data_IF_788408671206
#
_entry.id   IF_788408671206
#
_cell.length_a   1.000
_cell.length_b   1.000
_cell.length_c   1.000
_cell.angle_alpha   90.00
_cell.angle_beta   90.00
_cell.angle_gamma   90.00
#
_symmetry.space_group_name_H-M   'P 1'
#
loop_
_entity.id
_entity.type
_entity.pdbx_description
1 polymer ?
#
# COMPACT_ATOMS: atom_id res chain seq x y z
N UNK A 1 -28.67 5.85 -16.27
CA UNK A 1 -28.24 4.75 -16.83
C UNK A 1 -26.65 5.47 -16.86
N UNK A 2 -26.03 5.35 -16.09
CA UNK A 2 -24.34 5.61 -16.36
C UNK A 2 -23.79 4.81 -17.45
N UNK A 3 -23.04 5.92 -18.30
CA UNK A 3 -22.36 5.17 -19.49
C UNK A 3 -21.38 4.37 -19.16
N UNK A 4 -20.71 3.28 -18.79
CA UNK A 4 -19.81 2.55 -18.63
C UNK A 4 -18.45 2.51 -19.66
N UNK A 5 -19.07 2.60 -21.06
CA UNK A 5 -18.08 2.41 -21.88
C UNK A 5 -17.18 3.69 -22.38
N UNK A 6 -16.63 4.63 -21.89
CA UNK A 6 -16.42 5.73 -22.03
C UNK A 6 -14.68 5.04 -20.80
N UNK A 7 -14.53 3.96 -20.36
CA UNK A 7 -13.67 3.64 -19.62
C UNK A 7 -12.50 2.93 -20.51
N UNK A 8 -13.08 2.28 -21.38
CA UNK A 8 -11.78 1.63 -22.76
C UNK A 8 -11.14 2.41 -23.76
N UNK A 9 -11.07 3.94 -23.48
CA UNK A 9 -10.63 4.68 -24.01
C UNK A 9 -9.03 4.72 -23.69
N UNK A 10 -8.81 5.26 -22.37
CA UNK A 10 -7.53 5.62 -21.67
C UNK A 10 -6.55 3.96 -21.61
N UNK A 11 -7.31 2.64 -21.84
CA UNK A 11 -6.32 1.38 -21.82
C UNK A 11 -5.97 1.10 -23.53
N UNK A 12 -6.26 1.76 -23.96
CA UNK A 12 -5.26 1.57 -25.92
C UNK A 12 -4.34 2.66 -25.83
N UNK A 13 -3.81 3.99 -25.45
CA UNK A 13 -3.01 4.34 -25.47
C UNK A 13 -1.94 4.09 -24.95
N UNK A 14 -1.73 3.12 -23.73
CA UNK A 14 -0.44 2.57 -23.48
C UNK A 14 0.25 1.54 -24.14
N UNK A 15 -1.11 0.92 -24.42
CA UNK A 15 -0.46 -0.25 -25.86
C UNK A 15 0.06 0.40 -27.11
N UNK A 16 -0.67 1.44 -27.36
CA UNK A 16 0.08 2.50 -28.56
C UNK A 16 1.70 3.06 -28.44
N UNK A 17 1.50 3.85 -27.10
CA UNK A 17 2.83 3.84 -26.61
C UNK A 17 4.16 3.02 -25.90
N UNK A 18 3.70 1.64 -26.37
CA UNK A 18 5.10 0.45 -26.22
C UNK A 18 5.33 -0.29 -27.97
N UNK A 19 4.48 -0.11 -28.63
CA UNK A 19 4.87 -0.15 -29.75
C UNK A 19 6.01 0.53 -30.35
N UNK A 20 6.10 2.30 -29.84
CA UNK A 20 7.24 2.93 -30.66
C UNK A 20 8.69 2.75 -29.75
N UNK A 21 8.81 1.89 -28.83
CA UNK A 21 10.27 1.96 -28.41
C UNK A 21 11.14 0.17 -28.97
N UNK A 22 9.95 -0.47 -29.99
CA UNK A 22 10.56 -1.36 -30.31
C UNK A 22 11.24 -1.40 -32.05
N UNK A 23 11.29 0.12 -32.37
CA UNK A 23 11.69 0.55 -33.81
C UNK A 23 13.19 0.78 -33.76
N UNK A 24 13.63 1.72 -32.57
CA UNK A 24 14.83 2.37 -32.10
C UNK A 24 16.10 1.29 -32.42
N UNK A 25 16.20 0.28 -32.11
CA UNK A 25 17.33 -0.33 -32.28
C UNK A 25 18.09 -0.82 -33.68
N UNK A 26 17.44 -0.44 -35.37
CA UNK A 26 17.73 -0.84 -36.35
C UNK A 26 17.97 0.38 -37.46
N UNK A 27 17.91 1.62 -36.15
CA UNK A 27 18.24 3.07 -37.38
C UNK A 27 19.38 3.34 -38.10
N UNK A 28 20.90 2.66 -37.61
CA UNK A 28 21.71 2.95 -38.28
C UNK A 28 21.84 2.60 -39.68
N UNK A 29 21.59 1.58 -40.30
CA UNK A 29 21.46 0.62 -41.61
C UNK A 29 20.26 0.61 -42.71
N UNK A 30 19.23 0.73 -42.06
CA UNK A 30 17.79 1.17 -42.55
C UNK A 30 17.90 2.39 -43.73
N UNK A 31 18.33 3.51 -42.98
CA UNK A 31 18.40 4.82 -42.97
C UNK A 31 18.81 5.14 -44.67
N UNK A 32 20.23 4.15 -45.10
CA UNK A 32 20.84 4.43 -46.02
C UNK A 32 20.34 3.85 -47.25
N UNK A 33 19.12 3.17 -47.17
CA UNK A 33 18.77 2.12 -48.65
C UNK A 33 17.95 3.27 -49.63
N UNK A 34 18.02 3.76 -50.62
CA UNK A 34 17.17 4.72 -51.75
C UNK A 34 15.82 4.34 -51.66
N UNK A 35 15.01 3.26 -51.11
CA UNK A 35 14.16 2.72 -51.14
C UNK A 35 13.11 2.93 -49.64
N UNK A 36 14.14 3.79 -48.50
CA UNK A 36 13.78 3.67 -47.35
C UNK A 36 12.39 4.39 -47.06
N UNK A 37 12.15 5.54 -47.28
CA UNK A 37 10.90 6.06 -47.43
C UNK A 37 9.59 5.40 -48.35
N UNK A 38 9.67 5.14 -49.18
CA UNK A 38 9.02 4.11 -50.04
C UNK A 38 8.05 2.56 -49.28
N UNK A 39 9.53 2.05 -48.44
CA UNK A 39 9.25 0.84 -47.57
C UNK A 39 8.31 1.73 -46.44
N UNK A 40 8.62 2.70 -45.76
CA UNK A 40 8.41 3.40 -45.07
C UNK A 40 6.91 3.60 -45.52
N UNK A 41 6.49 4.41 -46.45
CA UNK A 41 5.36 5.23 -46.60
C UNK A 41 4.41 3.82 -46.52
N UNK A 42 4.56 2.61 -47.07
CA UNK A 42 3.93 1.33 -47.37
C UNK A 42 3.41 0.68 -46.64
N UNK A 43 4.51 0.19 -45.64
CA UNK A 43 4.33 -0.40 -43.97
C UNK A 43 3.22 0.15 -43.43
N UNK A 44 3.52 2.10 -43.27
CA UNK A 44 2.88 3.00 -42.48
C UNK A 44 1.02 3.43 -42.97
N UNK A 45 1.03 2.90 -44.43
CA UNK A 45 -0.27 3.06 -45.23
C UNK A 45 -0.84 1.54 -44.78
N UNK A 46 -0.45 0.46 -44.48
CA UNK A 46 -1.00 -1.04 -44.48
C UNK A 46 -1.10 -0.52 -42.69
N UNK A 47 -0.56 -0.02 -41.40
CA UNK A 47 -0.29 -0.36 -40.63
C UNK A 47 -1.76 0.55 -40.02
N UNK A 48 -2.10 1.95 -40.98
CA UNK A 48 -3.00 2.96 -40.66
C UNK A 48 -4.33 1.92 -40.94
N UNK A 49 -4.73 1.55 -42.50
CA UNK A 49 -5.63 0.60 -42.38
C UNK A 49 -5.74 -0.64 -42.11
N UNK A 50 -5.09 -1.07 -41.45
CA UNK A 50 -5.24 -2.18 -40.05
C UNK A 50 -5.73 -1.95 -38.89
N UNK A 51 -5.29 -0.41 -38.04
CA UNK A 51 -6.06 -0.05 -37.11
C UNK A 51 -7.88 0.78 -37.45
N UNK A 52 -7.69 0.97 -38.41
CA UNK A 52 -9.21 1.31 -39.06
C UNK A 52 -10.12 0.30 -38.81
N UNK A 53 -9.29 -1.05 -39.98
CA UNK A 53 -9.97 -2.23 -39.81
C UNK A 53 -10.52 -2.64 -38.69
N UNK A 54 -9.85 -3.03 -37.81
CA UNK A 54 -9.78 -3.34 -36.27
C UNK A 54 -10.17 -2.46 -35.24
N UNK A 55 -10.35 -1.40 -35.51
CA UNK A 55 -11.36 0.26 -35.13
C UNK A 55 -13.09 -0.53 -35.26
N UNK A 56 -13.04 -0.89 -36.50
CA UNK A 56 -14.03 -0.60 -37.36
C UNK A 56 -14.82 -3.06 -36.97
N UNK A 57 -14.20 -3.84 -36.52
CA UNK A 57 -14.67 -5.03 -35.42
C UNK A 57 -15.06 -4.53 -34.66
N UNK A 58 -14.08 -4.08 -33.84
CA UNK A 58 -14.62 -3.46 -32.47
C UNK A 58 -15.94 -2.89 -32.33
N UNK A 59 -16.02 -1.32 -33.28
CA UNK A 59 -17.42 -1.14 -33.49
C UNK A 59 -18.38 -2.30 -33.40
N UNK A 60 -17.91 -3.29 -34.69
CA UNK A 60 -19.20 -4.08 -34.99
C UNK A 60 -19.03 -5.54 -33.36
N UNK A 61 -18.38 -5.61 -32.87
CA UNK A 61 -18.50 -6.16 -32.27
C UNK A 61 -19.39 -5.89 -30.78
N UNK A 62 -19.27 -4.55 -30.35
CA UNK A 62 -19.85 -3.48 -29.45
C UNK A 62 -21.36 -4.00 -29.63
N UNK A 63 -21.34 -3.04 -30.48
CA UNK A 63 -23.19 -3.02 -31.67
C UNK A 63 -24.06 -4.34 -31.65
N UNK A 64 -23.24 -5.77 -31.55
CA UNK A 64 -23.73 -7.16 -31.53
C UNK A 64 -23.92 -7.41 -30.40
N UNK A 65 -22.90 -7.55 -29.14
CA UNK A 65 -22.77 -7.06 -28.10
C UNK A 65 -24.42 -6.41 -27.06
N UNK A 66 -24.42 -5.09 -27.62
CA UNK A 66 -25.30 -4.69 -27.36
C UNK A 66 -26.72 -5.32 -27.72
N UNK A 67 -26.66 -5.27 -28.69
CA UNK A 67 -27.94 -6.23 -29.49
C UNK A 67 -28.69 -7.53 -29.10
N UNK A 68 -27.99 -8.21 -28.08
CA UNK A 68 -27.55 -9.71 -27.55
C UNK A 68 -28.31 -8.92 -26.18
N UNK A 69 -27.60 -8.22 -25.59
CA UNK A 69 -28.28 -7.53 -24.35
C UNK A 69 -29.68 -6.71 -24.56
N UNK A 70 -30.17 -6.58 -24.95
CA UNK A 70 -31.55 -5.73 -25.92
C UNK A 70 -32.65 -6.85 -26.08
N UNK A 71 -31.73 -7.92 -26.92
CA UNK A 71 -32.62 -9.17 -26.87
C UNK A 71 -33.03 -9.81 -25.66
N UNK A 72 -32.07 -10.34 -24.93
CA UNK A 72 -32.44 -10.91 -23.16
C UNK A 72 -33.01 -9.81 -22.18
N UNK A 73 -33.16 -8.33 -22.45
CA UNK A 73 -34.17 -7.89 -21.89
C UNK A 73 -35.56 -8.11 -22.72
N UNK A 74 -35.42 -8.08 -23.58
CA UNK A 74 -37.01 -8.23 -24.05
C UNK A 74 -37.58 -9.85 -23.71
N UNK A 75 -36.66 -10.78 -23.90
CA UNK A 75 -36.96 -12.09 -23.48
C UNK A 75 -37.29 -12.13 -21.57
N UNK A 76 -36.56 -11.21 -21.11
CA UNK A 76 -37.04 -11.36 -19.37
C UNK A 76 -38.21 -10.23 -19.02
N UNK A 77 -38.62 -9.47 -19.93
CA UNK A 77 -40.01 -8.52 -20.38
C UNK A 77 -40.65 -9.59 -20.21
N UNK A 78 -41.05 -10.15 -21.36
CA UNK A 78 -41.62 -11.44 -21.34
C UNK A 78 -42.21 -12.10 -20.81
N UNK A 79 -40.98 -12.27 -19.60
CA UNK A 79 -41.43 -13.58 -18.62
C UNK A 79 -41.88 -13.24 -17.48
N UNK A 80 -42.65 -12.56 -17.29
CA UNK A 80 -42.54 -11.30 -16.27
C UNK A 80 -41.71 -11.23 -14.85
N UNK A 81 -41.86 -9.23 -14.96
CA UNK A 81 -40.76 -8.77 -14.81
C UNK A 81 -40.11 -8.95 -13.12
N UNK A 82 -40.96 -9.81 -12.20
CA UNK A 82 -40.50 -10.15 -10.99
C UNK A 82 -39.38 -10.59 -10.62
N UNK A 83 -38.82 -11.88 -11.07
CA UNK A 83 -37.59 -12.41 -11.09
C UNK A 83 -36.54 -11.56 -11.49
N UNK A 84 -36.59 -10.65 -12.64
CA UNK A 84 -35.86 -10.14 -13.63
C UNK A 84 -35.09 -8.97 -12.77
N UNK A 85 -36.17 -8.29 -12.61
CA UNK A 85 -35.43 -7.08 -11.46
C UNK A 85 -35.35 -7.17 -10.03
N UNK A 86 -35.77 -8.45 -9.48
CA UNK A 86 -35.22 -8.78 -8.50
C UNK A 86 -33.74 -9.04 -7.98
N UNK A 87 -33.44 -9.60 -9.66
CA UNK A 87 -31.79 -10.30 -9.89
C UNK A 87 -31.40 -9.02 -10.17
N UNK A 88 -31.69 -8.03 -10.52
CA UNK A 88 -31.13 -7.17 -10.96
C UNK A 88 -30.88 -5.96 -9.84
N UNK A 89 -31.86 -5.73 -9.19
CA UNK A 89 -31.72 -5.36 -7.98
C UNK A 89 -30.57 -6.18 -6.76
N UNK A 90 -30.33 -7.28 -6.94
CA UNK A 90 -29.21 -7.61 -5.89
C UNK A 90 -27.91 -6.87 -6.25
N UNK A 91 -26.98 -6.18 -5.20
CA UNK A 91 -25.68 -5.35 -5.70
C UNK A 91 -25.56 -6.31 -6.04
N UNK A 92 -23.67 -6.32 -7.18
CA UNK A 92 -23.20 -6.92 -7.52
C UNK A 92 -21.99 -7.18 -6.46
N UNK A 93 -21.93 -7.93 -5.55
CA UNK A 93 -20.82 -8.46 -4.74
C UNK A 93 -19.69 -7.61 -5.54
N UNK A 94 -18.48 -7.25 -4.65
CA UNK A 94 -17.26 -6.99 -4.79
C UNK A 94 -16.39 -8.36 -5.03
N UNK A 95 -15.46 -8.39 -5.61
CA UNK A 95 -14.60 -9.93 -5.44
C UNK A 95 -14.28 -9.63 -3.92
N UNK A 96 -14.13 -8.71 -3.17
CA UNK A 96 -13.46 -8.87 -2.07
C UNK A 96 -14.56 -9.29 -1.10
N UNK A 97 -16.17 -9.03 -1.09
CA UNK A 97 -17.17 -9.22 -0.72
C UNK A 97 -17.48 -11.15 -0.57
N UNK A 98 -17.00 -11.28 -2.31
CA UNK A 98 -17.24 -12.64 -2.40
C UNK A 98 -16.05 -13.90 -1.50
N UNK A 99 -14.82 -12.98 -1.64
CA UNK A 99 -13.58 -13.53 -1.01
C UNK A 99 -13.95 -13.41 0.41
N UNK A 100 -14.51 -12.85 1.14
CA UNK A 100 -14.59 -12.58 2.37
C UNK A 100 -15.79 -13.50 2.89
N UNK A 101 -17.00 -13.49 2.64
CA UNK A 101 -18.13 -14.26 2.48
C UNK A 101 -17.63 -15.69 2.73
N UNK A 102 -16.83 -15.89 1.35
CA UNK A 102 -16.70 -17.53 1.27
C UNK A 102 -14.91 -17.92 2.43
N UNK A 103 -14.85 -17.26 3.20
CA UNK A 103 -13.83 -17.41 4.30
C UNK A 103 -13.98 -17.75 5.32
N UNK A 104 -15.58 -16.95 5.40
CA UNK A 104 -16.38 -16.38 6.66
C UNK A 104 -17.89 -16.85 6.57
N UNK A 105 -18.21 -17.75 7.41
CA UNK A 105 -19.54 -18.52 7.29
C UNK A 105 -20.78 -17.87 8.39
N UNK A 106 -20.33 -16.38 7.82
CA UNK A 106 -21.21 -15.44 8.54
C UNK A 106 -22.99 -15.55 8.42
N UNK A 107 -23.32 -15.98 9.46
CA UNK A 107 -25.17 -16.24 9.31
C UNK A 107 -25.71 -15.33 9.60
N UNK A 108 -27.03 -14.64 8.29
CA UNK A 108 -27.98 -13.91 8.13
C UNK A 108 -28.66 -13.57 9.23
N UNK A 109 -28.92 -12.29 9.69
CA UNK A 109 -29.70 -12.15 11.61
C UNK A 109 -31.19 -12.63 11.47
N UNK A 110 -31.76 -12.92 10.17
CA UNK A 110 -33.02 -13.75 10.38
C UNK A 110 -32.84 -15.02 10.32
N UNK A 111 -31.63 -15.70 10.25
CA UNK A 111 -31.43 -17.25 11.15
C UNK A 111 -30.61 -17.46 11.93
N UNK A 112 -30.81 -16.49 12.79
CA UNK A 112 -30.01 -16.71 14.15
C UNK A 112 -30.60 -17.50 14.99
N UNK A 113 -31.69 -17.49 15.08
CA UNK A 113 -32.17 -18.57 15.63
C UNK A 113 -31.85 -20.41 15.37
N UNK A 114 -31.19 -20.36 13.88
CA UNK A 114 -30.09 -21.91 14.06
C UNK A 114 -29.20 -22.04 14.53
N UNK A 115 -28.63 -20.98 14.85
CA UNK A 115 -26.72 -21.22 15.75
C UNK A 115 -27.01 -20.40 17.03
N UNK A 116 -28.24 -20.18 18.12
CA UNK A 116 -28.07 -20.07 19.32
C UNK A 116 -27.87 -20.84 19.99
N UNK A 117 -27.64 -20.35 21.47
CA UNK A 117 -27.04 -21.62 21.85
C UNK A 117 -28.05 -22.30 23.11
N UNK A 118 -27.62 -23.33 23.50
CA UNK A 118 -29.08 -24.28 24.42
C UNK A 118 -29.20 -23.05 25.75
N UNK A 119 -28.05 -22.30 26.33
CA UNK A 119 -28.04 -21.56 27.68
C UNK A 119 -28.21 -20.09 27.45
N UNK A 120 -29.33 -20.03 28.46
CA UNK A 120 -29.71 -18.02 28.62
C UNK A 120 -29.14 -17.81 30.30
N UNK A 121 -28.33 -17.21 30.13
CA UNK A 121 -27.43 -16.35 31.75
C UNK A 121 -28.17 -14.57 31.78
N UNK A 122 -29.08 -14.60 32.72
CA UNK A 122 -29.45 -13.19 32.80
C UNK A 122 -30.10 -12.61 32.08
N UNK A 123 -30.81 -13.45 30.92
CA UNK A 123 -31.61 -13.12 29.44
C UNK A 123 -30.61 -12.81 28.38
N UNK A 124 -29.69 -13.21 28.14
CA UNK A 124 -28.36 -12.97 27.52
C UNK A 124 -28.17 -14.22 27.19
N UNK A 125 -28.52 -14.43 25.70
CA UNK A 125 -28.04 -15.85 24.80
C UNK A 125 -27.00 -15.23 23.67
N UNK A 126 -26.15 -16.62 23.43
CA UNK A 126 -24.87 -16.52 23.13
C UNK A 126 -24.99 -17.21 21.48
N UNK A 127 -24.32 -16.65 20.56
CA UNK A 127 -24.27 -17.62 19.16
C UNK A 127 -22.69 -18.12 19.20
N UNK A 128 -23.33 -19.21 18.61
CA UNK A 128 -22.56 -20.37 17.89
C UNK A 128 -21.87 -19.79 16.71
N UNK A 129 -20.93 -18.84 16.53
CA UNK A 129 -20.68 -18.27 15.73
C UNK A 129 -19.10 -18.79 15.51
N UNK A 130 -18.41 -19.19 14.12
CA UNK A 130 -17.38 -19.38 13.26
C UNK A 130 -16.67 -18.37 13.80
N UNK A 131 -15.31 -18.50 13.93
CA UNK A 131 -14.47 -17.40 14.34
C UNK A 131 -14.01 -16.69 12.99
N UNK A 132 -14.00 -15.75 12.56
CA UNK A 132 -12.99 -14.99 11.13
C UNK A 132 -12.00 -15.64 11.43
N UNK A 133 -11.72 -15.92 10.01
CA UNK A 133 -10.62 -16.58 10.04
C UNK A 133 -8.98 -15.56 9.94
N UNK A 134 -9.22 -14.13 9.51
CA UNK A 134 -8.43 -13.37 9.70
C UNK A 134 -7.86 -12.94 11.12
N UNK A 135 -8.99 -13.45 12.03
CA UNK A 135 -8.49 -13.63 13.75
C UNK A 135 -7.58 -14.81 13.84
N UNK A 136 -7.86 -15.71 13.27
CA UNK A 136 -7.65 -17.12 13.48
C UNK A 136 -5.82 -16.80 12.96
N UNK A 137 -6.24 -16.16 12.13
CA UNK A 137 -4.68 -16.08 10.97
C UNK A 137 -3.97 -15.38 11.74
N UNK A 138 -4.23 -14.59 12.57
CA UNK A 138 -3.48 -12.99 13.64
C UNK A 138 -3.18 -14.18 14.58
N UNK A 139 -3.63 -14.60 15.25
CA UNK A 139 -3.58 -15.80 16.30
C UNK A 139 -2.51 -16.80 16.38
N UNK A 140 -2.55 -17.16 14.99
CA UNK A 140 -1.26 -18.16 14.59
C UNK A 140 -0.09 -17.32 14.32
N UNK A 141 -0.50 -16.18 13.47
CA UNK A 141 0.99 -15.49 13.26
C UNK A 141 1.65 -14.59 14.88
N UNK A 142 0.88 -14.44 15.61
CA UNK A 142 1.56 -13.90 16.99
C UNK A 142 2.84 -15.20 17.58
N UNK A 143 1.83 -16.58 17.74
CA UNK A 143 2.62 -17.72 18.15
C UNK A 143 3.90 -17.63 17.18
N UNK A 144 3.92 -18.24 16.17
CA UNK A 144 5.18 -17.83 14.86
C UNK A 144 6.29 -16.52 15.43
N UNK A 145 5.17 -15.61 15.63
CA UNK A 145 6.37 -14.76 15.69
C UNK A 145 7.13 -14.89 17.34
N UNK A 146 6.37 -15.30 17.96
CA UNK A 146 7.15 -15.47 19.60
C UNK A 146 8.36 -16.69 19.60
N UNK A 147 7.62 -17.41 18.55
CA UNK A 147 8.40 -18.83 18.62
C UNK A 147 9.83 -18.27 17.43
N UNK A 148 9.66 -17.64 16.95
CA UNK A 148 10.93 -16.53 16.67
C UNK A 148 11.66 -15.94 17.36
N UNK A 149 10.44 -15.02 17.74
CA UNK A 149 11.45 -14.30 18.71
C UNK A 149 12.08 -14.98 20.04
N UNK A 150 11.86 -15.85 20.64
CA UNK A 150 12.44 -16.39 21.48
C UNK A 150 13.84 -17.26 21.07
N UNK A 151 13.50 -17.88 20.15
CA UNK A 151 15.05 -18.42 19.31
C UNK A 151 15.56 -17.64 19.11
N UNK A 152 15.55 -16.28 18.48
CA UNK A 152 16.33 -15.60 18.21
C UNK A 152 17.17 -14.68 19.43
N UNK A 153 16.70 -14.41 20.46
CA UNK A 153 16.93 -13.56 21.59
C UNK A 153 17.69 -14.50 22.86
N UNK A 154 17.33 -15.81 22.99
CA UNK A 154 17.41 -16.64 23.72
C UNK A 154 18.25 -17.65 23.64
N UNK A 155 17.74 -18.53 22.26
CA UNK A 155 18.59 -20.14 21.70
C UNK A 155 20.00 -19.81 21.25
N UNK A 156 19.66 -18.71 20.16
CA UNK A 156 20.79 -18.63 19.10
C UNK A 156 21.57 -17.49 19.65
N UNK A 157 21.47 -16.54 20.84
CA UNK A 157 22.46 -15.46 20.80
C UNK A 157 22.76 -14.52 20.23
N UNK A 158 22.13 -14.45 19.04
CA UNK A 158 22.30 -13.94 18.23
C UNK A 158 21.65 -12.13 18.03
N UNK A 159 20.54 -11.97 19.35
CA UNK A 159 19.66 -10.71 19.41
C UNK A 159 20.58 -10.38 20.49
N UNK A 160 21.07 -8.69 20.82
CA UNK A 160 21.51 -8.72 22.20
C UNK A 160 20.54 -8.84 22.76
N UNK A 161 20.85 -9.01 24.45
CA UNK A 161 20.06 -8.71 25.66
C UNK A 161 20.05 -7.30 25.66
N UNK A 162 18.89 -7.23 26.44
CA UNK A 162 18.37 -5.61 27.30
C UNK A 162 20.22 -4.75 27.45
N UNK A 163 21.07 -5.29 28.33
CA UNK A 163 21.79 -5.16 29.25
C UNK A 163 23.04 -4.48 27.66
N UNK A 164 23.33 -5.28 27.12
CA UNK A 164 23.89 -4.97 25.97
C UNK A 164 23.67 -4.27 24.96
N UNK A 165 22.29 -4.26 24.75
CA UNK A 165 21.49 -2.63 24.46
C UNK A 165 22.10 -1.44 24.94
N UNK A 166 21.69 -1.42 26.21
CA UNK A 166 22.38 -0.43 26.91
C UNK A 166 23.35 -0.02 26.72
N UNK A 167 24.38 -0.53 26.99
CA UNK A 167 26.00 -0.69 26.58
C UNK A 167 26.30 0.10 25.34
N UNK A 168 25.17 -0.01 23.99
CA UNK A 168 25.86 0.14 22.96
C UNK A 168 25.01 1.65 22.70
N UNK A 169 24.09 1.58 23.42
CA UNK A 169 23.29 3.01 23.31
C UNK A 169 24.33 4.38 24.07
N UNK A 170 25.03 3.85 25.50
CA UNK A 170 25.63 4.39 26.02
C UNK A 170 26.87 4.87 25.37
N UNK A 171 27.61 3.76 24.81
CA UNK A 171 29.04 4.07 23.75
C UNK A 171 28.19 5.19 22.86
N UNK A 172 27.01 5.20 21.91
CA UNK A 172 26.59 5.70 21.28
C UNK A 172 26.73 7.12 21.31
N UNK A 173 25.95 7.20 22.80
CA UNK A 173 25.70 8.72 23.22
C UNK A 173 27.09 9.36 23.85
N UNK A 174 28.34 8.27 24.29
CA UNK A 174 29.67 9.50 24.40
C UNK A 174 30.54 9.54 23.19
N UNK A 175 30.48 8.96 22.01
CA UNK A 175 30.45 9.25 20.74
C UNK A 175 30.03 10.17 20.23
N UNK A 176 28.96 10.50 20.63
CA UNK A 176 28.03 11.84 20.30
C UNK A 176 28.49 13.52 21.00
N UNK A 177 28.44 12.89 22.09
CA UNK A 177 29.18 13.99 22.71
C UNK A 177 30.27 14.35 22.60
N UNK A 178 31.73 13.56 22.23
CA UNK A 178 32.65 13.85 22.30
C UNK A 178 32.74 14.52 20.65
N UNK A 179 31.95 13.53 19.92
CA UNK A 179 31.76 14.61 18.66
C UNK A 179 31.59 15.73 18.85
N UNK A 180 30.41 16.29 19.36
CA UNK A 180 29.86 17.82 19.86
C UNK A 180 30.84 18.30 20.47
N UNK A 181 31.94 17.82 21.41
CA UNK A 181 32.68 18.96 22.41
C UNK A 181 33.44 18.85 21.61
N UNK A 182 34.46 18.12 20.59
CA UNK A 182 35.42 18.40 19.60
C UNK A 182 35.52 19.65 18.72
N UNK A 183 33.64 20.02 18.37
CA UNK A 183 33.61 21.28 18.08
C UNK A 183 33.40 22.36 18.45
N UNK A 184 33.31 22.38 19.79
CA UNK A 184 33.21 23.91 20.67
C UNK A 184 35.03 24.24 21.15
N UNK A 185 35.15 25.39 21.00
CA UNK A 185 36.66 25.84 21.11
C UNK A 185 36.84 26.12 22.38
N UNK A 186 35.66 26.04 23.13
CA UNK A 186 36.18 26.81 24.81
C UNK A 186 35.73 25.03 25.64
N UNK A 187 36.41 24.21 25.69
CA UNK A 187 36.54 22.80 26.18
C UNK A 187 36.72 22.99 27.41
N UNK A 188 35.92 23.19 28.42
CA UNK A 188 35.74 23.76 29.87
C UNK A 188 35.03 22.12 30.32
N UNK A 189 35.49 21.84 30.77
CA UNK A 189 35.07 20.57 32.01
C UNK A 189 35.40 20.17 33.31
N UNK A 190 35.00 19.60 34.11
CA UNK A 190 34.95 19.06 35.57
C UNK A 190 36.26 18.42 36.24
N UNK A 191 37.36 18.37 35.40
CA UNK A 191 38.54 18.39 35.52
C UNK A 191 39.33 19.78 35.35
N UNK A 192 39.12 20.47 34.47
CA UNK A 192 39.95 21.37 34.13
C UNK A 192 39.59 22.73 34.56
N UNK A 193 38.79 23.16 35.32
CA UNK A 193 38.20 24.39 36.23
C UNK A 193 38.88 24.13 37.06
N UNK A 194 39.43 25.36 37.02
CA UNK A 194 40.40 26.01 39.00
C UNK A 194 39.25 26.64 39.85
N UNK A 195 39.61 26.39 40.90
CA UNK A 195 38.67 27.11 41.72
C UNK A 195 39.55 28.54 41.71
N UNK A 196 38.76 30.20 41.45
CA UNK A 196 39.09 30.95 41.57
C UNK A 196 38.81 31.51 42.89
N UNK A 197 39.57 31.99 43.88
CA UNK A 197 39.36 32.27 44.87
C UNK A 197 39.59 33.95 45.13
N UNK A 198 40.59 34.43 44.67
CA UNK A 198 41.04 35.77 44.37
C UNK A 198 39.59 36.92 44.63
N UNK A 199 39.48 37.89 45.34
CA UNK A 199 38.67 38.63 45.71
C UNK A 199 37.89 39.60 44.53
N UNK A 200 39.00 39.88 42.98
CA UNK A 200 38.96 39.93 42.07
C UNK A 200 38.45 39.42 41.00
N UNK A 201 38.48 38.16 40.80
CA UNK A 201 37.68 37.30 39.95
C UNK A 201 36.63 36.81 41.01
N UNK A 202 36.54 36.90 42.07
CA UNK A 202 34.86 36.66 42.70
C UNK A 202 33.87 38.06 42.48
N UNK A 203 34.58 39.29 42.04
CA UNK A 203 33.97 40.34 42.17
C UNK A 203 33.45 40.21 40.72
N UNK A 204 34.41 39.81 39.69
CA UNK A 204 34.30 40.24 38.26
C UNK A 204 32.90 39.14 37.67
N UNK A 205 33.05 37.75 38.57
CA UNK A 205 32.01 36.71 38.39
C UNK A 205 30.65 36.72 39.41
N UNK A 206 30.89 37.54 40.22
CA UNK A 206 29.19 37.92 40.86
C UNK A 206 29.06 39.60 39.19
N UNK A 207 29.75 40.08 39.02
CA UNK A 207 29.40 41.12 38.06
C UNK A 207 28.97 40.52 36.96
N UNK A 208 28.82 39.23 36.00
CA UNK A 208 29.11 38.59 34.94
C UNK A 208 27.45 37.45 35.26
N UNK A 209 27.36 37.11 36.62
CA UNK A 209 26.46 36.36 37.16
C UNK A 209 24.97 37.07 37.21
N UNK A 210 25.26 38.11 37.99
CA UNK A 210 24.05 39.61 37.88
C UNK A 210 23.55 39.98 36.82
N UNK A 211 24.46 40.06 35.35
CA UNK A 211 24.26 40.96 34.30
C UNK A 211 22.89 39.78 33.83
N UNK A 212 22.07 40.75 33.13
CA UNK A 212 21.25 40.27 32.11
C UNK A 212 21.98 39.86 30.88
N UNK A 213 20.96 38.85 30.03
CA UNK A 213 21.24 37.98 28.70
C UNK A 213 22.11 36.88 29.00
N UNK A 214 23.32 36.47 30.22
CA UNK A 214 24.38 35.43 30.33
C UNK A 214 23.84 34.15 29.53
N UNK A 215 22.64 33.72 30.06
CA UNK A 215 22.15 32.12 30.09
C UNK A 215 21.56 32.06 28.29
N UNK A 216 22.15 31.37 27.87
CA UNK A 216 21.44 30.55 26.77
C UNK A 216 20.31 30.04 27.11
N UNK A 217 19.44 30.58 26.86
CA UNK A 217 17.96 29.80 26.52
C UNK A 217 17.81 29.37 25.17
#
# INVERSE_FOLDING_TARGET
>A
MKNKTLKLIPAALPLLLFSVNTWGQAAGEAASSPYFYDSMLSYGMLALAAVVFIAALAALYNLLNIMVKVQQIRIYQEQGIEAYVEEMKKPQQSFFQRLYKRMTNVVPVEKEEDILFDHEYDGIRELDNVLPPWWVAMFYITIAFGVVYYTYYHFTGAGPSSTEEYKMEMERAEKAVQAYLSTQSNQVDETNVELLTDEASIAAGKAIYEGKGTCFT
#
